data_IF_259746523341
#
_entry.id   IF_259746523341
#
_cell.length_a   1.000
_cell.length_b   1.000
_cell.length_c   1.000
_cell.angle_alpha   90.00
_cell.angle_beta   90.00
_cell.angle_gamma   90.00
#
_symmetry.space_group_name_H-M   'P 1'
#
loop_
_entity.id
_entity.type
_entity.pdbx_description
1 polymer ?
#
# COMPACT_ATOMS: atom_id res chain seq x y z
N UNK A 1 24.42 -57.36 11.05
CA UNK A 1 23.63 -57.93 11.73
C UNK A 1 22.23 -57.65 11.77
N UNK A 2 21.27 -57.78 10.80
CA UNK A 2 20.27 -58.60 11.41
C UNK A 2 19.00 -58.30 12.34
N UNK A 3 17.92 -57.61 11.71
CA UNK A 3 16.98 -58.12 10.99
C UNK A 3 15.58 -57.68 11.05
N UNK A 4 15.02 -57.03 10.01
CA UNK A 4 12.97 -57.41 9.87
C UNK A 4 12.47 -57.54 11.40
N UNK A 5 11.61 -56.72 11.87
CA UNK A 5 10.19 -56.97 11.63
C UNK A 5 9.29 -56.06 12.16
N UNK A 6 8.57 -55.73 11.19
CA UNK A 6 6.80 -54.94 11.92
C UNK A 6 5.61 -55.98 12.47
N UNK A 7 5.68 -55.57 13.60
CA UNK A 7 3.85 -55.67 13.65
C UNK A 7 3.15 -54.80 14.74
N UNK A 8 2.62 -54.11 14.32
CA UNK A 8 0.99 -53.95 15.15
C UNK A 8 0.83 -54.54 16.81
N UNK A 9 0.72 -53.50 17.69
CA UNK A 9 -0.04 -53.53 19.02
C UNK A 9 -1.28 -52.51 19.00
N UNK A 10 -2.32 -52.12 19.47
CA UNK A 10 -3.03 -51.23 19.49
C UNK A 10 -3.52 -51.33 20.87
N UNK A 11 -2.64 -50.36 22.23
CA UNK A 11 -2.94 -50.55 23.54
C UNK A 11 -4.25 -50.06 23.58
N UNK A 12 -4.76 -51.15 24.03
CA UNK A 12 -6.17 -51.54 25.31
C UNK A 12 -6.00 -51.08 26.76
N UNK A 13 -5.71 -49.23 26.69
CA UNK A 13 -5.56 -49.67 28.20
C UNK A 13 -6.52 -50.14 28.62
N UNK A 14 -6.88 -51.10 29.57
CA UNK A 14 -7.88 -51.60 30.69
C UNK A 14 -7.23 -51.26 32.29
N UNK A 15 -8.14 -50.14 32.89
CA UNK A 15 -7.67 -49.66 34.21
C UNK A 15 -8.87 -50.45 34.79
N UNK A 16 -8.52 -51.26 35.79
CA UNK A 16 -9.37 -51.98 36.70
C UNK A 16 -9.57 -51.61 37.79
N UNK A 17 -10.54 -50.62 38.39
CA UNK A 17 -10.84 -50.07 39.95
C UNK A 17 -11.62 -51.51 40.45
N UNK A 18 -10.64 -52.03 41.85
CA UNK A 18 -11.91 -53.03 42.28
C UNK A 18 -12.56 -52.06 43.51
N UNK A 19 -13.89 -52.15 43.04
CA UNK A 19 -14.46 -52.36 44.81
C UNK A 19 -16.31 -52.53 44.75
N UNK A 20 -15.87 -53.61 45.65
CA UNK A 20 -17.19 -54.11 46.75
C UNK A 20 -17.58 -55.71 46.13
N UNK A 21 -18.10 -56.26 47.44
CA UNK A 21 -18.56 -57.60 47.05
C UNK A 21 -20.44 -57.48 47.53
N UNK A 22 -20.77 -57.89 46.81
CA UNK A 22 -22.17 -58.56 46.68
C UNK A 22 -23.72 -57.93 47.24
N UNK A 23 -24.99 -57.79 47.01
CA UNK A 23 -25.59 -58.95 45.67
C UNK A 23 -26.37 -58.24 45.17
N UNK A 24 -26.74 -58.10 44.20
CA UNK A 24 -28.19 -58.10 43.16
C UNK A 24 -27.77 -58.35 41.72
N UNK A 25 -28.93 -59.64 41.59
CA UNK A 25 -28.95 -59.64 39.78
C UNK A 25 -30.05 -59.46 39.27
N UNK A 26 -28.92 -57.61 39.13
CA UNK A 26 -29.82 -56.80 37.90
C UNK A 26 -28.78 -57.47 36.66
N UNK A 27 -29.76 -57.92 35.75
CA UNK A 27 -29.23 -58.00 34.39
C UNK A 27 -29.16 -57.04 33.83
N UNK A 28 -28.02 -56.22 34.10
CA UNK A 28 -27.31 -55.17 33.66
C UNK A 28 -26.89 -55.98 31.97
N UNK A 29 -28.09 -55.26 31.21
CA UNK A 29 -28.35 -54.93 29.53
C UNK A 29 -27.03 -54.30 29.59
N UNK A 30 -25.37 -54.82 29.60
CA UNK A 30 -24.09 -54.13 28.58
C UNK A 30 -24.46 -54.34 27.84
N UNK A 31 -24.96 -53.15 27.09
CA UNK A 31 -25.16 -52.85 25.61
C UNK A 31 -23.53 -53.09 25.36
N UNK A 32 -22.73 -53.68 24.76
CA UNK A 32 -21.39 -53.21 24.42
C UNK A 32 -21.44 -52.45 23.54
N UNK A 33 -21.21 -50.90 23.80
CA UNK A 33 -21.56 -50.28 22.36
C UNK A 33 -20.21 -50.13 21.96
N UNK A 34 -19.89 -51.10 20.69
CA UNK A 34 -18.45 -50.82 20.20
C UNK A 34 -18.65 -49.68 19.80
N UNK A 35 -17.47 -49.01 20.56
CA UNK A 35 -17.07 -47.52 19.49
C UNK A 35 -16.29 -47.48 18.24
N UNK A 36 -16.86 -48.22 17.37
CA UNK A 36 -16.30 -48.41 15.99
C UNK A 36 -16.37 -46.62 15.47
N UNK A 37 -15.30 -45.85 15.48
CA UNK A 37 -15.03 -45.20 14.73
C UNK A 37 -14.77 -45.52 13.27
N UNK A 38 -15.77 -45.37 12.80
CA UNK A 38 -15.46 -45.93 11.03
C UNK A 38 -14.44 -44.76 10.23
N UNK A 39 -13.18 -45.76 9.99
CA UNK A 39 -12.24 -44.85 9.15
C UNK A 39 -12.44 -43.96 8.01
N UNK A 40 -12.93 -44.23 7.45
CA UNK A 40 -14.16 -43.61 6.40
C UNK A 40 -14.80 -42.15 6.83
N UNK A 41 -15.17 -41.87 8.21
CA UNK A 41 -15.84 -40.77 8.65
C UNK A 41 -15.29 -39.10 8.39
N UNK A 42 -13.98 -39.62 8.78
CA UNK A 42 -13.64 -38.40 9.02
C UNK A 42 -12.98 -37.67 7.61
N UNK A 43 -12.23 -39.01 6.32
CA UNK A 43 -11.77 -38.73 4.87
C UNK A 43 -13.57 -38.35 4.21
N UNK A 44 -14.38 -38.90 4.56
CA UNK A 44 -15.59 -38.99 3.45
C UNK A 44 -16.56 -37.32 4.22
N UNK A 45 -16.00 -36.63 5.28
CA UNK A 45 -16.58 -35.31 5.84
C UNK A 45 -15.30 -34.12 5.64
N UNK A 46 -14.09 -34.56 5.04
CA UNK A 46 -13.36 -33.62 4.55
C UNK A 46 -13.43 -33.65 2.97
N UNK A 47 -14.46 -34.49 2.48
CA UNK A 47 -14.44 -34.55 0.98
C UNK A 47 -15.71 -34.03 0.79
N UNK A 48 -17.09 -33.97 1.67
CA UNK A 48 -17.80 -33.32 1.32
C UNK A 48 -17.88 -31.79 2.05
N UNK A 49 -16.99 -31.57 3.00
CA UNK A 49 -16.48 -29.96 3.38
C UNK A 49 -15.64 -29.45 1.84
N UNK A 50 -14.79 -30.04 1.16
CA UNK A 50 -13.85 -29.45 0.50
C UNK A 50 -15.33 -29.12 -1.41
N UNK A 51 -15.82 -30.19 -1.27
CA UNK A 51 -17.22 -30.23 -2.10
C UNK A 51 -17.99 -28.65 -1.95
N UNK A 52 -18.45 -28.77 -0.88
CA UNK A 52 -19.37 -27.59 -0.34
C UNK A 52 -17.98 -26.20 -1.02
N UNK A 53 -16.88 -26.14 -0.29
CA UNK A 53 -16.15 -24.97 -0.54
C UNK A 53 -16.30 -24.98 -2.01
N UNK A 54 -15.96 -25.80 -2.45
CA UNK A 54 -16.21 -25.86 -4.49
C UNK A 54 -17.46 -25.04 -4.69
N UNK A 55 -18.79 -25.48 -4.33
CA UNK A 55 -19.69 -24.94 -4.83
C UNK A 55 -20.23 -23.44 -4.06
N UNK A 56 -19.52 -23.39 -3.06
CA UNK A 56 -19.52 -21.77 -2.28
C UNK A 56 -18.81 -20.95 -3.36
N UNK A 57 -17.37 -21.29 -3.37
CA UNK A 57 -16.20 -20.47 -4.75
C UNK A 57 -17.54 -20.20 -5.87
N UNK A 58 -18.16 -20.90 -6.18
CA UNK A 58 -18.76 -21.25 -7.67
C UNK A 58 -20.17 -19.76 -7.47
N UNK A 59 -20.58 -19.66 -6.17
CA UNK A 59 -21.74 -18.91 -6.21
C UNK A 59 -21.62 -17.70 -5.13
N UNK A 60 -20.23 -17.30 -5.82
CA UNK A 60 -19.40 -15.89 -5.35
C UNK A 60 -18.65 -15.74 -4.06
N UNK A 61 -18.28 -17.24 -3.49
CA UNK A 61 -17.86 -17.13 -2.35
C UNK A 61 -18.38 -17.13 -0.98
N UNK A 62 -17.76 -17.72 0.39
CA UNK A 62 -18.58 -17.37 1.45
C UNK A 62 -18.63 -16.41 1.64
N UNK A 63 -19.23 -15.89 2.43
CA UNK A 63 -19.77 -14.51 3.43
C UNK A 63 -18.40 -14.34 4.39
N UNK A 64 -17.41 -12.96 3.66
CA UNK A 64 -16.22 -12.86 4.51
C UNK A 64 -16.71 -12.02 5.99
N UNK A 65 -15.87 -12.44 7.10
CA UNK A 65 -16.44 -12.00 8.54
C UNK A 65 -14.73 -11.42 8.74
N UNK A 66 -15.34 -10.05 9.86
CA UNK A 66 -13.92 -9.54 10.17
C UNK A 66 -13.30 -10.32 10.97
N UNK A 67 -11.99 -10.28 11.36
CA UNK A 67 -10.72 -11.25 11.96
C UNK A 67 -11.63 -11.43 13.70
N UNK A 68 -11.49 -9.98 13.88
CA UNK A 68 -12.15 -10.02 15.43
C UNK A 68 -13.30 -11.01 15.84
N UNK A 69 -14.44 -11.45 14.75
CA UNK A 69 -15.14 -12.52 14.93
C UNK A 69 -14.56 -13.48 15.76
N UNK A 70 -13.47 -14.39 14.91
CA UNK A 70 -13.45 -15.24 15.49
C UNK A 70 -12.70 -15.80 16.73
N UNK A 71 -12.43 -16.83 17.41
CA UNK A 71 -12.01 -16.95 18.72
C UNK A 71 -10.50 -16.70 18.80
N UNK A 72 -9.80 -17.19 17.96
CA UNK A 72 -8.53 -16.57 17.99
C UNK A 72 -7.83 -15.24 17.93
N UNK A 73 -8.57 -14.72 18.75
CA UNK A 73 -8.51 -12.94 18.65
C UNK A 73 -8.23 -11.99 19.69
N UNK A 74 -7.32 -11.75 19.82
CA UNK A 74 -7.46 -10.64 21.07
C UNK A 74 -6.56 -8.92 20.90
N UNK A 75 -7.82 -8.65 20.76
CA UNK A 75 -7.24 -6.90 21.14
C UNK A 75 -6.12 -6.56 21.04
N UNK A 76 -5.79 -6.43 22.37
CA UNK A 76 -4.91 -5.48 23.15
C UNK A 76 -3.50 -6.24 22.71
N UNK A 77 -3.48 -7.85 22.46
CA UNK A 77 -2.38 -8.08 21.73
C UNK A 77 -1.80 -7.85 20.56
N UNK A 78 -2.69 -7.82 19.86
CA UNK A 78 -2.76 -7.62 18.39
C UNK A 78 -2.36 -5.91 17.58
N UNK A 79 -2.67 -5.21 18.86
CA UNK A 79 -2.37 -4.04 19.09
C UNK A 79 -0.87 -3.76 19.32
N UNK A 80 -0.48 -4.43 20.46
CA UNK A 80 0.84 -4.77 20.91
C UNK A 80 1.58 -5.23 19.74
N UNK A 81 1.39 -6.29 19.02
CA UNK A 81 2.15 -6.82 18.43
C UNK A 81 2.04 -5.81 16.68
N UNK A 82 1.19 -5.33 16.76
CA UNK A 82 1.04 -4.65 15.64
C UNK A 82 1.97 -3.37 15.74
N UNK A 83 2.33 -2.59 17.16
CA UNK A 83 3.07 -1.79 17.19
C UNK A 83 4.93 -2.40 16.95
N UNK A 84 4.99 -3.24 17.81
CA UNK A 84 6.27 -3.77 17.38
C UNK A 84 6.48 -4.55 16.11
N UNK A 85 5.70 -4.59 14.83
CA UNK A 85 5.78 -5.21 13.55
C UNK A 85 5.87 -4.20 12.97
N UNK A 86 5.83 -2.76 12.98
CA UNK A 86 6.42 -1.47 12.42
C UNK A 86 7.21 -0.94 13.23
N UNK A 87 7.73 -1.59 14.28
CA UNK A 87 8.94 -0.99 14.90
C UNK A 87 9.25 0.37 15.73
N UNK A 88 7.24 0.97 15.97
CA UNK A 88 7.15 2.28 16.26
C UNK A 88 6.91 2.22 17.63
N UNK A 89 6.58 2.98 18.60
CA UNK A 89 6.38 3.20 19.76
C UNK A 89 5.25 4.37 19.57
N UNK A 90 4.06 3.37 19.72
CA UNK A 90 2.45 4.25 19.87
C UNK A 90 1.98 4.29 21.55
N UNK A 91 1.14 5.50 21.54
CA UNK A 91 0.33 5.47 22.74
C UNK A 91 -0.96 4.51 22.34
N UNK A 92 -1.33 3.41 23.36
CA UNK A 92 -2.26 2.72 23.10
C UNK A 92 -3.67 3.19 22.80
N UNK A 93 -3.76 4.75 23.77
CA UNK A 93 -5.25 5.22 23.68
C UNK A 93 -5.26 5.88 22.15
N UNK A 94 -4.50 6.85 22.00
CA UNK A 94 -4.00 7.63 20.98
C UNK A 94 -4.46 6.38 19.31
N UNK A 95 -3.70 5.62 19.82
CA UNK A 95 -3.66 4.04 18.68
C UNK A 95 -5.47 4.03 18.36
N UNK A 96 -6.31 3.52 19.49
CA UNK A 96 -7.36 2.81 19.59
C UNK A 96 -8.35 4.28 19.44
N UNK A 97 -8.23 5.54 19.29
CA UNK A 97 -9.12 6.62 18.73
C UNK A 97 -8.33 6.30 17.31
N UNK A 98 -7.41 6.53 17.07
CA UNK A 98 -7.07 6.46 15.30
C UNK A 98 -7.63 5.08 14.31
N UNK A 99 -7.98 3.67 15.23
CA UNK A 99 -8.41 2.55 14.50
C UNK A 99 -10.07 2.46 14.66
N UNK A 100 -10.87 3.59 15.37
CA UNK A 100 -11.90 3.62 16.09
C UNK A 100 -12.82 5.06 14.61
N UNK A 101 -13.74 4.10 14.08
CA UNK A 101 -14.46 4.66 12.72
C UNK A 101 -15.95 5.16 13.17
N UNK A 102 -16.10 6.35 13.29
CA UNK A 102 -17.21 7.08 13.41
C UNK A 102 -18.21 5.73 13.11
N UNK A 103 -18.85 5.38 12.08
CA UNK A 103 -19.63 3.96 11.59
C UNK A 103 -19.73 3.27 12.67
N UNK A 104 -18.42 2.62 13.83
CA UNK A 104 -18.46 1.76 14.84
C UNK A 104 -19.39 2.15 16.05
N UNK A 105 -19.21 3.38 15.97
CA UNK A 105 -19.70 4.10 17.49
C UNK A 105 -21.02 4.00 16.96
N UNK A 106 -21.52 4.66 15.79
CA UNK A 106 -22.84 4.55 15.76
C UNK A 106 -23.51 3.57 15.75
N UNK A 107 -23.01 2.36 15.34
CA UNK A 107 -23.58 0.49 15.21
C UNK A 107 -23.62 0.12 16.77
N UNK A 108 -22.63 0.72 17.29
CA UNK A 108 -22.83 0.10 18.97
C UNK A 108 -23.69 1.30 20.02
N UNK A 109 -23.44 2.74 19.39
CA UNK A 109 -24.39 3.10 20.24
C UNK A 109 -25.96 2.48 19.75
N UNK A 110 -26.55 1.94 19.00
CA UNK A 110 -27.66 1.67 18.39
C UNK A 110 -27.66 -0.03 18.67
N UNK A 111 -26.65 -0.56 19.02
CA UNK A 111 -26.74 -1.78 19.79
C UNK A 111 -27.09 -1.66 21.25
N UNK A 112 -26.33 -0.82 21.73
CA UNK A 112 -26.47 -0.37 23.32
C UNK A 112 -28.11 -0.35 23.70
N UNK A 113 -28.42 0.81 23.05
CA UNK A 113 -29.60 1.02 23.18
C UNK A 113 -30.68 0.54 23.18
N UNK A 114 -31.08 -0.54 22.06
CA UNK A 114 -31.35 -1.60 21.60
C UNK A 114 -31.57 -2.90 22.81
N UNK A 115 -30.90 -2.88 23.94
CA UNK A 115 -30.08 -3.41 24.98
C UNK A 115 -30.67 -2.80 26.47
N UNK A 116 -31.18 -1.50 26.00
CA UNK A 116 -31.62 -0.68 27.22
C UNK A 116 -30.67 -0.27 28.34
N UNK A 117 -29.28 -0.18 27.83
CA UNK A 117 -27.80 0.43 28.72
C UNK A 117 -27.72 1.71 28.35
N UNK A 118 -27.27 2.49 28.88
CA UNK A 118 -26.87 3.75 29.15
C UNK A 118 -25.99 4.19 28.20
N UNK A 119 -25.65 5.14 27.21
CA UNK A 119 -25.28 5.60 26.11
C UNK A 119 -24.02 5.99 26.78
N UNK A 120 -23.41 6.41 27.70
CA UNK A 120 -22.29 6.90 27.95
C UNK A 120 -20.23 5.96 27.19
N UNK A 121 -20.74 5.98 26.42
CA UNK A 121 -19.65 5.47 25.36
C UNK A 121 -18.61 6.68 25.10
N UNK A 122 -17.36 6.54 26.29
CA UNK A 122 -15.84 7.14 25.87
C UNK A 122 -14.98 6.60 24.89
N UNK A 123 -15.59 6.69 23.46
CA UNK A 123 -14.93 6.36 22.42
C UNK A 123 -15.13 7.71 21.37
N UNK A 124 -13.87 7.72 20.73
CA UNK A 124 -13.12 8.97 20.07
C UNK A 124 -13.48 8.57 18.95
N UNK A 125 -14.22 9.90 17.93
CA UNK A 125 -13.57 9.40 16.53
C UNK A 125 -12.69 9.48 15.94
N UNK A 126 -11.98 8.92 14.85
CA UNK A 126 -11.12 9.35 14.35
C UNK A 126 -10.70 10.50 13.27
N UNK A 127 -11.93 10.88 12.67
CA UNK A 127 -11.81 12.38 12.36
C UNK A 127 -10.96 13.30 12.37
N UNK A 128 -10.52 13.92 13.50
CA UNK A 128 -9.87 14.75 13.81
C UNK A 128 -8.30 14.53 13.55
N UNK A 129 -7.84 13.27 13.78
CA UNK A 129 -7.07 12.61 13.54
C UNK A 129 -6.25 12.16 12.06
N UNK A 130 -7.50 11.68 11.45
CA UNK A 130 -7.40 12.03 9.88
C UNK A 130 -7.23 12.99 9.13
N UNK A 131 -8.07 14.02 9.59
CA UNK A 131 -7.37 15.51 9.25
C UNK A 131 -5.93 15.78 8.80
N UNK A 132 -5.61 15.70 10.31
CA UNK A 132 -4.40 16.16 11.23
C UNK A 132 -3.05 15.49 9.99
N UNK A 133 -3.07 14.02 10.07
CA UNK A 133 -2.46 12.93 9.37
C UNK A 133 -2.59 12.88 7.80
N UNK A 134 -3.69 13.66 7.53
CA UNK A 134 -3.44 14.07 5.91
C UNK A 134 -2.99 14.92 5.04
N UNK A 135 -3.09 16.10 6.20
CA UNK A 135 -2.09 17.13 5.79
C UNK A 135 -0.42 17.42 5.99
N UNK A 136 -0.43 15.91 7.45
CA UNK A 136 1.21 15.70 7.73
C UNK A 136 1.39 14.95 6.73
N UNK A 137 0.80 13.76 5.65
CA UNK A 137 1.34 13.21 4.60
C UNK A 137 1.10 14.48 3.24
N UNK A 138 0.73 15.23 3.30
CA UNK A 138 0.60 15.72 1.63
C UNK A 138 1.91 16.58 2.63
N UNK A 139 2.02 17.42 3.38
CA UNK A 139 3.44 18.47 3.55
C UNK A 139 4.93 17.48 3.28
N UNK A 140 4.73 16.65 3.64
CA UNK A 140 5.95 15.68 3.50
C UNK A 140 6.00 15.38 2.28
N UNK A 141 5.27 14.62 1.97
CA UNK A 141 5.45 14.15 0.73
C UNK A 141 5.77 15.61 -0.83
N UNK A 142 5.05 16.45 -0.53
CA UNK A 142 5.46 17.39 -1.30
C UNK A 142 7.30 17.89 -0.91
N UNK A 143 7.46 18.47 0.32
CA UNK A 143 8.78 18.23 0.73
C UNK A 143 10.00 17.89 0.35
N UNK A 144 9.53 15.83 0.53
CA UNK A 144 10.63 14.86 0.16
C UNK A 144 10.44 15.11 -1.81
N UNK A 145 9.53 15.44 -1.88
CA UNK A 145 9.75 15.40 -3.61
C UNK A 145 10.41 16.80 -4.35
N UNK A 146 10.19 17.81 -3.86
CA UNK A 146 10.79 19.07 -4.23
C UNK A 146 12.40 19.10 -3.50
N UNK A 147 12.68 18.00 -2.70
CA UNK A 147 14.21 18.41 -2.23
C UNK A 147 14.90 16.90 -2.92
N UNK A 148 14.38 15.86 -3.25
CA UNK A 148 14.64 15.06 -4.38
C UNK A 148 15.15 15.18 -5.55
N UNK A 149 13.16 15.75 -6.33
CA UNK A 149 13.15 16.61 -7.74
C UNK A 149 13.67 18.30 -7.58
N UNK A 150 15.12 18.78 -7.42
CA UNK A 150 15.20 19.98 -7.57
C UNK A 150 14.93 21.01 -8.77
N UNK A 151 15.10 20.08 -10.07
CA UNK A 151 15.24 20.53 -11.48
C UNK A 151 12.91 20.20 -12.22
N UNK A 152 12.71 19.44 -11.57
CA UNK A 152 11.42 18.95 -11.80
C UNK A 152 9.97 19.87 -11.77
N UNK A 153 9.56 20.57 -12.96
CA UNK A 153 8.52 21.58 -12.52
C UNK A 153 7.23 21.43 -11.71
N UNK A 154 6.35 21.98 -11.15
CA UNK A 154 5.78 22.08 -9.84
C UNK A 154 4.55 20.60 -10.31
N UNK A 155 4.12 21.46 -11.43
CA UNK A 155 3.18 20.14 -12.11
C UNK A 155 3.28 18.73 -12.07
N UNK A 156 4.95 18.20 -12.46
CA UNK A 156 5.22 16.86 -11.79
C UNK A 156 5.48 16.36 -10.25
N UNK A 157 5.57 17.35 -9.71
CA UNK A 157 5.73 17.16 -8.30
C UNK A 157 4.50 17.06 -7.55
N UNK A 158 3.07 17.48 -8.56
CA UNK A 158 1.73 17.88 -8.10
C UNK A 158 1.11 16.08 -8.57
N UNK A 159 1.72 16.13 -9.64
CA UNK A 159 0.89 14.60 -10.26
C UNK A 159 1.50 13.19 -9.22
N UNK A 160 3.36 13.31 -8.83
CA UNK A 160 3.55 12.68 -8.17
C UNK A 160 2.90 12.80 -6.67
N UNK A 161 2.31 14.00 -5.70
CA UNK A 161 1.77 13.92 -4.97
C UNK A 161 0.39 13.23 -5.06
N UNK A 162 -0.52 13.61 -5.68
CA UNK A 162 -1.67 13.22 -6.02
C UNK A 162 -1.70 11.80 -6.31
N UNK A 163 -0.93 11.60 -6.83
CA UNK A 163 -0.39 9.63 -7.06
C UNK A 163 -0.45 8.74 -5.83
N UNK A 164 0.51 9.45 -4.94
CA UNK A 164 1.05 8.85 -3.31
C UNK A 164 -0.53 8.97 -2.39
N UNK A 165 -1.23 10.28 -2.75
CA UNK A 165 -2.16 10.51 -1.61
C UNK A 165 -3.35 9.75 -2.30
N UNK A 166 -3.50 8.94 -3.45
CA UNK A 166 -4.82 8.36 -4.10
C UNK A 166 -5.32 7.66 -3.08
N UNK A 167 -6.60 7.33 -3.18
CA UNK A 167 -7.44 6.66 -2.19
C UNK A 167 -6.67 5.56 -2.46
N UNK A 168 -7.00 5.20 -3.81
CA UNK A 168 -6.49 3.58 -4.24
C UNK A 168 -4.56 3.08 -3.84
N UNK A 169 -4.02 3.70 -3.77
CA UNK A 169 -2.83 3.75 -3.02
C UNK A 169 -2.49 3.24 -1.80
N UNK A 170 -3.34 4.75 -1.12
CA UNK A 170 -3.25 4.65 0.32
C UNK A 170 -4.05 3.69 1.12
N UNK A 171 -5.54 2.99 0.48
CA UNK A 171 -6.24 1.71 0.78
C UNK A 171 -5.32 0.41 0.21
N UNK A 172 -4.44 0.14 -0.67
CA UNK A 172 -3.31 -0.68 -0.63
C UNK A 172 -2.28 -0.60 0.55
N UNK A 173 -2.10 0.54 0.66
CA UNK A 173 -0.75 0.53 1.96
C UNK A 173 -0.71 0.12 3.00
N UNK A 174 -2.62 0.77 3.06
CA UNK A 174 -3.52 0.48 5.17
C UNK A 174 -3.40 -1.23 4.70
N UNK A 175 -4.00 -1.94 3.60
CA UNK A 175 -4.20 -3.42 3.71
C UNK A 175 -2.84 -3.99 3.81
N UNK A 176 -1.98 -3.87 2.90
CA UNK A 176 -0.47 -4.62 3.50
C UNK A 176 0.10 -4.44 4.96
N UNK A 177 -0.27 -2.98 5.26
CA UNK A 177 0.39 -3.24 6.95
C UNK A 177 -0.25 -3.72 8.10
N UNK A 178 -1.70 -4.76 7.28
CA UNK A 178 -2.59 -5.32 8.04
C UNK A 178 -3.66 -4.49 8.87
N UNK A 179 -4.00 -2.81 8.94
CA UNK A 179 -5.14 -2.65 9.36
C UNK A 179 -6.70 -3.14 9.11
N UNK A 180 -6.96 -4.16 8.23
CA UNK A 180 -8.05 -4.44 7.70
C UNK A 180 -8.71 -5.06 8.93
N UNK A 181 -7.53 -5.83 9.44
CA UNK A 181 -8.28 -6.46 11.16
C UNK A 181 -7.88 -5.97 12.07
N UNK A 182 -7.33 -4.86 12.30
CA UNK A 182 -7.68 -4.00 13.30
C UNK A 182 -8.42 -3.17 13.39
N UNK A 183 -8.96 -2.24 12.55
CA UNK A 183 -9.62 -1.42 12.47
C UNK A 183 -11.58 -1.71 12.81
N UNK A 184 -12.00 -0.60 13.76
CA UNK A 184 -13.02 -0.84 14.36
C UNK A 184 -14.18 -0.34 12.92
N UNK A 185 -14.58 -1.16 12.79
CA UNK A 185 -15.93 -0.80 11.51
C UNK A 185 -16.94 -1.68 11.15
N UNK A 186 -18.43 -0.50 10.99
CA UNK A 186 -19.12 -1.40 10.68
C UNK A 186 -19.88 -2.04 8.92
N UNK A 187 -18.92 -1.68 8.14
CA UNK A 187 -19.21 -2.36 7.30
C UNK A 187 -17.67 -3.22 6.84
N UNK A 188 -18.39 -4.45 6.05
CA UNK A 188 -17.30 -5.37 6.20
C UNK A 188 -17.74 -5.86 4.86
N UNK A 189 -16.56 -6.02 3.86
CA UNK A 189 -15.61 -5.88 3.64
C UNK A 189 -15.38 -3.78 3.83
N UNK A 190 -14.67 -3.34 4.63
CA UNK A 190 -14.48 -2.04 4.86
C UNK A 190 -14.23 -1.28 3.51
N UNK A 191 -14.84 -0.29 3.52
CA UNK A 191 -14.85 0.85 2.08
C UNK A 191 -13.23 1.37 2.06
N UNK A 192 -13.18 1.24 0.78
CA UNK A 192 -11.16 2.50 0.52
C UNK A 192 -11.27 3.15 1.41
N UNK A 193 -12.51 4.46 1.73
CA UNK A 193 -12.05 5.12 2.51
C UNK A 193 -12.21 5.22 3.92
N UNK A 194 -12.39 4.45 4.07
CA UNK A 194 -12.54 4.20 5.86
C UNK A 194 -11.08 3.55 6.03
N UNK A 195 -10.26 2.66 4.94
CA UNK A 195 -9.15 2.74 5.37
C UNK A 195 -7.99 3.50 4.99
N UNK A 196 -8.46 4.29 4.28
CA UNK A 196 -7.77 5.74 4.22
C UNK A 196 -7.56 6.56 5.05
N UNK A 197 -8.95 6.80 5.57
CA UNK A 197 -8.90 7.69 7.40
C UNK A 197 -8.73 7.05 8.18
N UNK A 198 -8.42 5.88 8.23
CA UNK A 198 -7.52 5.45 9.56
C UNK A 198 -6.01 5.29 9.37
N UNK A 199 -5.57 4.81 8.22
CA UNK A 199 -4.12 5.01 8.09
C UNK A 199 -3.83 6.44 8.30
N UNK A 200 -4.52 7.66 7.42
CA UNK A 200 -4.31 8.98 7.60
C UNK A 200 -4.56 9.23 9.70
N UNK A 201 -5.68 8.56 10.46
CA UNK A 201 -5.43 8.98 11.70
C UNK A 201 -3.81 8.29 12.19
N UNK A 202 -3.56 6.73 11.88
CA UNK A 202 -2.63 6.35 12.70
C UNK A 202 -0.80 7.09 12.42
N UNK A 203 -0.89 7.87 11.23
CA UNK A 203 0.22 8.41 11.10
C UNK A 203 -0.18 9.52 12.02
N UNK A 204 -0.84 10.49 12.21
CA UNK A 204 -1.10 11.60 13.29
C UNK A 204 -0.99 10.79 14.82
N UNK A 205 -1.26 9.56 14.81
CA UNK A 205 -1.15 8.97 16.48
C UNK A 205 0.15 8.81 17.07
N UNK A 206 0.93 8.53 15.70
CA UNK A 206 2.21 8.11 15.50
C UNK A 206 3.44 9.43 15.96
N UNK A 207 2.74 10.72 14.95
CA UNK A 207 3.27 11.62 15.18
C UNK A 207 2.86 12.94 16.35
N UNK A 208 2.01 12.35 17.33
CA UNK A 208 1.53 12.60 18.51
C UNK A 208 2.71 11.64 19.43
N UNK A 209 2.47 10.53 19.25
CA UNK A 209 3.47 9.41 20.62
C UNK A 209 4.97 9.89 20.34
N UNK A 210 5.60 9.60 18.99
CA UNK A 210 6.90 9.28 18.86
C UNK A 210 7.25 10.57 18.58
N UNK A 211 6.57 11.65 17.81
CA UNK A 211 7.29 13.08 17.31
C UNK A 211 7.22 13.07 16.14
N UNK A 212 7.09 14.11 15.29
CA UNK A 212 6.74 14.23 13.60
C UNK A 212 7.95 13.90 12.98
N UNK A 213 9.55 13.58 13.66
CA UNK A 213 10.22 13.45 12.67
C UNK A 213 10.24 11.47 12.36
N UNK A 214 9.18 10.70 13.10
CA UNK A 214 9.34 9.19 13.67
C UNK A 214 8.40 8.86 12.31
N UNK A 215 7.14 10.24 12.32
CA UNK A 215 5.95 9.87 11.86
C UNK A 215 6.36 9.95 10.22
N UNK A 216 7.34 11.06 9.44
CA UNK A 216 8.17 11.45 8.48
C UNK A 216 8.89 10.31 7.87
N UNK A 217 9.37 9.47 8.65
CA UNK A 217 10.24 8.23 8.48
C UNK A 217 8.84 6.92 8.15
N UNK A 218 8.36 6.93 8.65
CA UNK A 218 7.35 5.63 8.67
C UNK A 218 6.55 6.41 6.95
N UNK A 219 5.80 7.54 6.97
CA UNK A 219 5.53 7.82 5.63
C UNK A 219 5.81 8.20 4.45
N UNK A 220 7.33 8.35 4.28
CA UNK A 220 8.76 8.01 3.46
C UNK A 220 8.82 6.17 3.34
N UNK A 221 8.67 5.41 4.26
CA UNK A 221 8.67 3.83 4.51
C UNK A 221 7.73 3.27 3.82
N UNK A 222 6.48 3.65 3.82
CA UNK A 222 5.16 2.96 3.32
C UNK A 222 4.60 3.56 2.03
N UNK A 223 4.70 5.20 2.32
CA UNK A 223 3.83 5.66 1.05
C UNK A 223 4.62 5.90 -0.67
N UNK A 224 6.19 6.88 0.65
CA UNK A 224 6.92 7.36 -0.61
C UNK A 224 7.37 6.38 -1.40
N UNK A 225 7.65 4.71 -0.87
CA UNK A 225 8.51 3.84 -1.60
C UNK A 225 7.40 2.89 -2.66
N UNK A 226 6.30 3.46 -2.50
CA UNK A 226 5.20 2.94 -3.89
C UNK A 226 5.56 3.79 -5.11
N UNK A 227 6.44 4.41 -4.93
CA UNK A 227 7.18 5.38 -6.52
C UNK A 227 8.22 4.67 -6.72
N UNK A 228 8.47 3.85 -6.57
CA UNK A 228 9.23 2.60 -6.67
C UNK A 228 9.00 1.69 -7.70
N UNK A 229 9.67 1.47 -8.61
CA UNK A 229 9.14 0.69 -10.34
C UNK A 229 7.81 1.22 -10.95
N UNK A 230 7.87 2.71 -10.41
CA UNK A 230 7.11 3.14 -11.76
C UNK A 230 7.64 4.30 -12.42
N UNK A 231 7.33 4.40 -13.77
CA UNK A 231 7.25 5.78 -14.59
C UNK A 231 6.89 7.05 -13.64
N UNK A 232 7.48 7.90 -13.85
CA UNK A 232 7.19 9.14 -13.10
C UNK A 232 7.06 9.75 -14.24
N UNK A 233 7.48 10.04 -15.52
CA UNK A 233 7.35 10.34 -16.45
C UNK A 233 6.13 9.95 -17.05
N UNK A 234 4.89 8.92 -16.40
CA UNK A 234 3.54 7.97 -17.03
C UNK A 234 2.80 9.07 -16.43
N UNK A 235 2.63 9.73 -15.34
CA UNK A 235 1.77 10.54 -14.27
C UNK A 235 1.35 11.76 -14.90
N UNK A 236 2.59 12.38 -15.49
CA UNK A 236 2.32 13.48 -16.06
C UNK A 236 2.55 13.86 -17.56
N UNK A 237 1.78 13.63 -18.30
CA UNK A 237 1.78 14.16 -19.83
C UNK A 237 1.74 15.79 -20.10
N UNK A 238 2.64 16.11 -20.62
CA UNK A 238 2.55 17.37 -20.95
C UNK A 238 1.97 17.95 -22.35
N UNK A 239 1.19 19.08 -22.35
CA UNK A 239 0.66 19.02 -23.77
C UNK A 239 0.93 19.21 -24.89
N UNK A 240 2.25 19.51 -25.04
CA UNK A 240 3.11 20.57 -26.29
C UNK A 240 4.00 19.92 -25.90
N UNK A 241 5.00 18.73 -25.89
CA UNK A 241 6.51 18.25 -25.50
C UNK A 241 7.39 19.26 -26.52
N UNK A 242 6.94 19.09 -27.60
CA UNK A 242 7.58 19.86 -28.45
C UNK A 242 8.27 21.28 -28.30
N UNK A 243 6.95 22.25 -28.12
CA UNK A 243 6.75 23.60 -27.74
C UNK A 243 7.74 24.08 -26.56
N UNK A 244 7.30 22.86 -25.73
CA UNK A 244 7.91 22.97 -24.56
C UNK A 244 9.45 22.90 -24.70
N UNK A 245 9.84 22.00 -24.96
CA UNK A 245 11.38 21.44 -25.76
C UNK A 245 11.89 22.71 -26.56
N UNK A 246 10.95 23.32 -27.44
CA UNK A 246 12.01 24.33 -28.21
C UNK A 246 11.82 25.80 -27.15
N UNK A 247 11.16 26.01 -26.73
CA UNK A 247 11.19 26.91 -25.62
C UNK A 247 12.29 26.97 -24.54
N UNK A 248 12.92 25.65 -23.99
CA UNK A 248 13.09 25.58 -23.03
C UNK A 248 15.30 25.53 -23.83
N UNK A 249 15.36 25.23 -24.80
CA UNK A 249 16.30 25.55 -25.73
C UNK A 249 16.79 26.54 -25.69
N UNK A 250 15.61 27.53 -26.54
CA UNK A 250 15.78 28.73 -26.81
C UNK A 250 16.49 30.18 -25.06
N UNK A 251 15.72 29.26 -24.22
CA UNK A 251 16.35 29.43 -22.96
C UNK A 251 17.61 29.15 -22.43
N UNK A 252 18.29 28.18 -23.26
CA UNK A 252 19.27 27.79 -22.77
C UNK A 252 20.63 28.49 -23.60
N UNK A 253 20.10 29.49 -24.60
CA UNK A 253 20.64 29.69 -25.86
C UNK A 253 21.28 28.80 -26.71
N UNK A 254 21.03 27.88 -27.15
CA UNK A 254 20.99 26.62 -28.14
C UNK A 254 19.80 27.06 -29.17
N UNK A 255 20.36 26.36 -29.99
CA UNK A 255 19.78 26.39 -31.63
C UNK A 255 18.24 25.56 -31.49
N UNK A 256 17.17 25.68 -32.26
CA UNK A 256 16.53 25.31 -32.13
C UNK A 256 16.06 23.69 -32.40
N UNK A 257 15.11 22.49 -31.88
CA UNK A 257 15.67 21.27 -32.09
C UNK A 257 14.89 20.93 -33.28
N UNK A 258 16.00 20.13 -34.28
CA UNK A 258 16.20 19.69 -35.36
C UNK A 258 15.50 17.78 -34.99
N UNK A 259 14.55 17.41 -35.61
CA UNK A 259 14.65 16.25 -35.58
C UNK A 259 14.44 15.69 -36.81
N UNK A 260 15.26 14.65 -36.76
CA UNK A 260 15.50 13.40 -37.71
C UNK A 260 15.45 12.15 -37.44
N UNK A 261 14.91 11.18 -38.81
CA UNK A 261 14.89 9.95 -38.75
C UNK A 261 16.11 9.16 -38.80
N UNK A 262 16.14 8.61 -37.57
CA UNK A 262 17.64 7.47 -37.42
C UNK A 262 17.46 6.27 -38.05
N UNK A 263 16.15 5.63 -38.04
CA UNK A 263 15.54 4.33 -37.86
C UNK A 263 14.33 4.10 -38.43
N UNK A 264 14.21 3.29 -39.40
CA UNK A 264 12.63 2.92 -39.75
C UNK A 264 12.68 1.19 -40.05
N UNK A 265 11.42 0.72 -39.67
CA UNK A 265 11.01 -0.91 -40.07
C UNK A 265 9.77 -1.04 -40.45
N UNK A 266 9.62 -1.86 -41.04
CA UNK A 266 8.29 -2.01 -41.64
C UNK A 266 7.40 -0.71 -41.93
N UNK A 267 8.25 0.15 -42.67
CA UNK A 267 7.28 1.58 -43.03
C UNK A 267 5.76 1.17 -43.46
N UNK A 268 5.57 0.28 -44.16
CA UNK A 268 4.81 0.01 -45.03
C UNK A 268 3.36 -1.51 -44.68
N UNK A 269 3.97 -1.60 -43.22
CA UNK A 269 3.00 -2.69 -42.43
C UNK A 269 2.24 -1.63 -40.95
N UNK A 270 1.31 -2.57 -40.81
CA UNK A 270 0.75 -2.23 -39.43
C UNK A 270 1.54 -2.23 -38.55
N UNK A 271 2.45 -2.70 -38.53
CA UNK A 271 4.12 -2.52 -37.48
C UNK A 271 5.05 -2.31 -37.48
N UNK A 272 4.52 -0.79 -37.95
CA UNK A 272 5.85 0.07 -38.35
C UNK A 272 6.44 0.92 -36.99
N UNK A 273 7.62 1.08 -36.90
CA UNK A 273 8.29 1.31 -35.92
C UNK A 273 9.42 2.85 -36.50
N UNK A 274 9.08 3.67 -36.00
CA UNK A 274 10.46 4.21 -36.51
C UNK A 274 10.96 5.91 -35.64
N UNK A 275 12.09 5.66 -35.60
CA UNK A 275 13.01 6.06 -34.47
C UNK A 275 13.32 7.20 -35.04
N UNK A 276 12.87 8.76 -33.81
CA UNK A 276 13.35 9.93 -34.68
C UNK A 276 14.48 10.37 -33.43
N UNK A 277 15.43 11.32 -33.93
CA UNK A 277 16.36 11.53 -32.67
C UNK A 277 16.46 13.22 -33.08
N UNK A 278 16.26 13.67 -31.48
CA UNK A 278 16.21 15.13 -31.44
C UNK A 278 17.92 15.58 -31.09
N UNK A 279 18.49 16.89 -31.98
CA UNK A 279 19.64 17.42 -31.92
C UNK A 279 19.13 18.91 -32.23
N UNK A 280 20.49 19.36 -31.11
CA UNK A 280 20.12 20.70 -31.07
C UNK A 280 22.53 21.19 -31.27
N UNK A 281 22.49 22.63 -32.12
CA UNK A 281 23.98 22.80 -32.75
C UNK A 281 24.64 21.61 -32.73
N UNK A 282 23.51 20.54 -34.07
CA UNK A 282 24.33 19.40 -34.29
C UNK A 282 24.65 17.93 -33.19
N UNK A 283 24.34 18.78 -31.92
CA UNK A 283 24.72 17.85 -30.89
C UNK A 283 23.29 16.72 -30.87
N UNK A 284 23.81 15.64 -30.48
CA UNK A 284 22.52 14.36 -30.11
C UNK A 284 21.67 15.17 -28.72
N UNK A 285 20.57 14.69 -28.47
CA UNK A 285 20.21 15.17 -27.08
C UNK A 285 19.10 14.17 -26.77
N UNK A 286 18.19 13.40 -27.78
CA UNK A 286 17.36 12.68 -26.88
C UNK A 286 16.85 11.45 -28.42
N UNK A 287 16.79 10.00 -28.64
CA UNK A 287 15.63 9.74 -29.63
C UNK A 287 14.33 8.73 -28.59
N UNK A 288 13.55 8.70 -29.42
CA UNK A 288 12.14 8.28 -29.20
C UNK A 288 11.78 7.33 -30.39
N UNK A 289 11.20 6.63 -30.10
CA UNK A 289 10.01 5.71 -30.75
C UNK A 289 8.71 5.61 -30.95
N UNK A 290 8.02 5.26 -31.77
CA UNK A 290 6.43 5.19 -32.47
C UNK A 290 6.39 4.87 -33.56
N UNK A 291 5.12 4.37 -33.49
CA UNK A 291 4.39 4.27 -34.38
C UNK A 291 3.90 4.76 -35.55
N UNK A 292 4.54 5.75 -35.85
CA UNK A 292 3.83 7.00 -36.96
C UNK A 292 5.07 7.60 -36.67
N UNK A 293 5.56 9.03 -37.94
CA UNK A 293 6.67 9.69 -37.63
C UNK A 293 6.59 10.48 -36.36
N UNK A 294 5.00 11.24 -36.84
CA UNK A 294 4.26 12.08 -35.99
C UNK A 294 4.48 11.61 -34.05
N UNK A 295 4.02 10.75 -33.78
CA UNK A 295 4.12 10.07 -32.90
C UNK A 295 5.55 9.63 -32.22
N UNK A 296 6.62 9.37 -33.00
CA UNK A 296 8.00 9.18 -33.09
C UNK A 296 8.80 10.44 -32.74
N UNK A 297 8.53 11.49 -33.44
CA UNK A 297 8.73 12.71 -32.96
C UNK A 297 8.29 13.58 -31.64
N UNK A 298 6.84 13.36 -30.66
CA UNK A 298 6.76 13.45 -29.81
C UNK A 298 7.27 13.06 -28.65
N UNK A 299 7.23 11.31 -29.12
CA UNK A 299 8.27 10.73 -27.94
C UNK A 299 9.70 10.95 -27.70
N UNK A 300 10.24 11.68 -29.18
CA UNK A 300 11.91 11.88 -28.66
C UNK A 300 11.82 13.31 -27.94
N UNK A 301 10.52 14.49 -28.13
CA UNK A 301 10.58 15.19 -27.44
C UNK A 301 10.80 15.46 -25.95
N UNK A 302 9.82 14.20 -26.00
CA UNK A 302 9.11 13.77 -24.54
C UNK A 302 10.96 13.36 -23.40
N UNK A 303 11.61 12.34 -24.35
CA UNK A 303 12.42 12.02 -23.88
C UNK A 303 13.52 12.98 -23.87
N UNK A 304 13.73 14.31 -24.64
CA UNK A 304 14.57 15.25 -24.44
C UNK A 304 14.19 15.85 -22.59
N UNK A 305 12.37 16.22 -22.69
CA UNK A 305 12.17 16.50 -21.23
C UNK A 305 12.78 15.76 -20.27
N UNK A 306 13.23 14.88 -20.31
CA UNK A 306 13.04 13.88 -19.08
C UNK A 306 14.30 14.29 -18.49
N UNK A 307 15.80 14.07 -19.50
CA UNK A 307 16.84 14.93 -19.47
C UNK A 307 17.31 15.93 -18.82
N UNK A 308 16.48 17.10 -19.39
CA UNK A 308 16.13 18.08 -18.80
C UNK A 308 15.67 18.67 -17.32
N UNK A 309 14.91 17.55 -16.60
CA UNK A 309 13.89 17.75 -15.58
C UNK A 309 14.93 16.32 -14.58
N UNK A 310 16.23 16.23 -15.01
CA UNK A 310 16.97 14.65 -14.43
C UNK A 310 15.82 13.41 -13.89
N UNK A 311 14.58 13.13 -14.59
CA UNK A 311 13.63 12.05 -14.71
C UNK A 311 13.95 10.97 -15.33
N UNK A 312 15.45 11.47 -15.57
CA UNK A 312 15.23 9.36 -16.68
C UNK A 312 15.63 8.53 -16.23
N UNK A 313 15.20 7.30 -16.86
CA UNK A 313 15.53 5.83 -16.31
C UNK A 313 16.69 5.31 -15.19
N UNK A 314 17.67 5.85 -16.05
CA UNK A 314 19.04 6.05 -15.01
C UNK A 314 19.58 7.17 -14.19
N UNK A 315 18.49 7.88 -13.42
CA UNK A 315 18.51 9.12 -12.59
C UNK A 315 18.78 7.62 -11.29
N UNK A 316 19.42 8.39 -10.30
CA UNK A 316 19.64 8.10 -8.66
C UNK A 316 18.60 7.46 -8.22
N UNK A 317 18.97 6.19 -7.60
CA UNK A 317 17.91 5.46 -6.38
C UNK A 317 17.50 6.95 -5.74
N UNK A 318 16.22 7.19 -5.26
CA UNK A 318 15.62 7.39 -4.23
C UNK A 318 16.21 7.31 -2.83
N UNK A 319 16.55 8.71 -2.48
CA UNK A 319 17.23 8.18 -0.95
C UNK A 319 16.21 7.84 0.31
N UNK A 320 16.56 6.74 0.45
CA UNK A 320 16.31 6.11 1.60
C UNK A 320 17.29 5.93 2.86
N UNK A 321 16.76 6.02 4.25
CA UNK A 321 16.96 5.45 5.11
C UNK A 321 18.24 6.48 5.84
N UNK A 322 19.74 6.04 5.69
CA UNK A 322 20.81 6.77 6.08
C UNK A 322 20.78 8.05 5.18
N UNK A 323 21.07 8.14 3.76
CA UNK A 323 20.84 8.97 3.37
C UNK A 323 19.79 9.95 3.34
N UNK A 324 18.39 9.66 3.83
CA UNK A 324 17.80 10.77 4.01
C UNK A 324 18.02 11.68 5.44
N UNK A 325 18.87 11.49 6.27
CA UNK A 325 19.04 12.32 7.33
C UNK A 325 20.11 13.81 7.27
N UNK A 326 20.91 13.94 6.27
CA UNK A 326 21.33 14.40 5.42
C UNK A 326 20.52 15.45 4.44
N UNK A 327 19.17 15.19 4.25
CA UNK A 327 18.01 15.76 3.03
C UNK A 327 17.03 16.25 4.72
N UNK A 328 17.09 15.95 5.53
CA UNK A 328 15.54 15.68 6.60
C UNK A 328 15.71 17.44 6.72
N UNK A 329 17.24 18.32 6.80
CA UNK A 329 16.79 19.72 6.93
C UNK A 329 15.80 20.34 5.81
N UNK A 330 16.28 20.09 5.02
CA UNK A 330 16.28 20.13 3.09
C UNK A 330 14.59 20.00 2.81
N UNK A 331 14.14 18.87 3.49
CA UNK A 331 12.42 18.89 3.31
C UNK A 331 12.42 19.62 3.84
N UNK A 332 12.39 19.79 5.23
CA UNK A 332 11.44 20.63 6.15
C UNK A 332 11.19 21.77 5.88
N UNK A 333 12.50 22.69 5.35
CA UNK A 333 12.51 23.79 3.92
C UNK A 333 11.67 24.15 2.85
N UNK A 334 11.80 22.57 2.28
CA UNK A 334 10.92 23.05 1.09
C UNK A 334 9.50 22.44 1.12
N UNK A 335 8.99 22.16 2.15
CA UNK A 335 7.42 21.72 2.40
C UNK A 335 6.61 22.61 1.87
N UNK A 336 6.83 24.12 1.90
CA UNK A 336 5.68 25.26 1.93
C UNK A 336 6.55 25.84 0.81
N UNK A 337 7.58 25.67 0.22
CA UNK A 337 8.26 26.55 -1.53
C UNK A 337 7.34 25.20 -2.28
N UNK A 338 7.14 25.92 -3.28
CA UNK A 338 6.77 25.27 -4.35
C UNK A 338 7.83 25.65 -5.24
N UNK A 339 8.04 24.40 -6.34
CA UNK A 339 8.55 24.83 -7.48
C UNK A 339 8.50 25.91 -8.64
N UNK A 340 9.29 25.48 -9.34
CA UNK A 340 8.59 26.46 -10.59
C UNK A 340 7.49 25.98 -11.37
N UNK A 341 6.54 26.83 -11.77
CA UNK A 341 5.51 26.31 -12.69
C UNK A 341 6.18 25.96 -14.31
N UNK A 342 5.74 25.06 -15.18
CA UNK A 342 6.37 25.01 -16.40
C UNK A 342 6.27 26.02 -16.94
N UNK A 343 5.55 27.09 -16.90
CA UNK A 343 5.65 28.45 -18.15
C UNK A 343 6.62 29.00 -17.71
N UNK A 344 6.91 29.53 -16.56
CA UNK A 344 7.98 29.97 -15.82
C UNK A 344 9.06 29.15 -15.85
N UNK A 345 9.36 28.19 -15.35
CA UNK A 345 10.65 27.29 -16.00
C UNK A 345 11.36 26.98 -17.42
N UNK A 346 9.73 27.35 -18.36
CA UNK A 346 10.32 27.34 -20.01
C UNK A 346 11.27 29.03 -19.94
N UNK A 347 10.61 30.02 -19.05
CA UNK A 347 11.33 31.69 -19.68
C UNK A 347 12.37 31.71 -18.97
N UNK A 348 12.68 31.35 -17.78
CA UNK A 348 13.43 31.40 -16.73
C UNK A 348 14.63 30.74 -16.32
N UNK A 349 15.85 30.82 -16.64
CA UNK A 349 17.13 30.04 -16.55
C UNK A 349 16.73 29.30 -14.67
N UNK A 350 16.24 28.08 -14.81
CA UNK A 350 16.54 27.30 -13.59
C UNK A 350 17.83 26.78 -12.97
N UNK A 351 18.53 27.34 -12.08
CA UNK A 351 19.84 27.25 -11.66
C UNK A 351 19.82 25.98 -10.93
N UNK A 352 19.99 24.67 -11.02
CA UNK A 352 20.01 24.12 -10.11
C UNK A 352 20.42 24.70 -8.73
N UNK A 353 19.18 24.80 -7.69
CA UNK A 353 19.39 24.93 -6.52
C UNK A 353 20.53 24.39 -5.78
N UNK A 354 21.71 24.52 -6.01
CA UNK A 354 22.84 24.34 -4.87
C UNK A 354 22.51 25.24 -3.76
N UNK A 355 21.27 25.07 -3.06
CA UNK A 355 21.67 25.26 -1.28
C UNK A 355 21.09 23.68 -0.68
#
# INVERSE_FOLDING_TARGET
>A
MAALWKTCHQCLRYGLAKKSIYPSTSVINVISQRNYKPHWVAPTLREFKRRKDVEDDRNGGPKIFHRSTFLEWNYDAEIFAFSNRLGEKFNDSTLRTALTHKSYIERETVRLSAIGVDTNLQLQDNEDLATAGGEMISKFVNGYLRAVFTRAPEELIVAMHDFLTSTSNLEIVAKHIGLGDLMLCSDFPCKSETYVKSFKAVVAALAESSGEERARIFVQDLVVTQLYGLDINELWNPADPVGNLTAILKREGKAEPDFRLIKQSGSNSILAVYYVGVYSDKNFIAEGAGESLEIAKEMAAREALKHFFHTEDSMKALPFGRQLKDIQSKIAQLENQPNLPLSKWISDKVTSAVH
#
